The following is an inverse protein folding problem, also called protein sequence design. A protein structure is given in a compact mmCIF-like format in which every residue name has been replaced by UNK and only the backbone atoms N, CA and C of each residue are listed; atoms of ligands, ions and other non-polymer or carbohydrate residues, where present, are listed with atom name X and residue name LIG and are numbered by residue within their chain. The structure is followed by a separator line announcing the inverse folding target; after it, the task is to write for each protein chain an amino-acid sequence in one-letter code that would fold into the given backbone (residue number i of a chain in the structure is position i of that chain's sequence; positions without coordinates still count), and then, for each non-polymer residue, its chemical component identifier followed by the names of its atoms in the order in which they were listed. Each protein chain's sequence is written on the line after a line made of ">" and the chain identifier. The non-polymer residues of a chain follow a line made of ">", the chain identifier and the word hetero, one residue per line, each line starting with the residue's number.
data_IF_453875082451
#
_entry.id   IF_453875082451
#
_cell.length_a   1.000
_cell.length_b   1.000
_cell.length_c   1.000
_cell.angle_alpha   90.00
_cell.angle_beta   90.00
_cell.angle_gamma   90.00
#
_symmetry.space_group_name_H-M   'P 1'
#
loop_
_entity.id
_entity.type
_entity.pdbx_description
1 polymer ?
#
# COMPACT_ATOMS: atom_id res chain seq x y z
N UNK A 1 21.02 18.64 -17.11
CA UNK A 1 21.11 17.12 -17.31
C UNK A 1 19.82 17.37 -17.63
N UNK A 2 19.59 15.82 -19.00
CA UNK A 2 18.58 15.26 -19.34
C UNK A 2 17.40 14.74 -18.15
N UNK A 3 16.50 15.36 -17.97
CA UNK A 3 15.72 15.09 -17.05
C UNK A 3 15.31 13.30 -17.06
N UNK A 4 15.97 12.96 -17.24
CA UNK A 4 15.27 11.22 -17.76
C UNK A 4 14.22 11.08 -16.18
N UNK A 5 12.90 10.70 -16.15
CA UNK A 5 12.55 10.45 -14.42
C UNK A 5 13.03 9.26 -14.05
N UNK A 6 13.40 9.68 -12.88
CA UNK A 6 14.10 8.76 -12.01
C UNK A 6 12.63 7.34 -11.88
N UNK A 7 12.42 6.10 -11.65
CA UNK A 7 11.99 5.21 -11.94
C UNK A 7 11.80 5.54 -10.09
N UNK A 8 10.38 5.15 -10.28
CA UNK A 8 9.81 5.06 -8.63
C UNK A 8 9.03 3.81 -8.31
N UNK A 9 9.38 2.97 -7.61
CA UNK A 9 8.35 2.21 -7.10
C UNK A 9 7.56 2.24 -5.75
N UNK A 10 6.51 1.99 -5.68
CA UNK A 10 5.56 2.58 -4.48
C UNK A 10 4.70 1.08 -3.79
N UNK A 11 5.18 1.53 -2.29
CA UNK A 11 4.34 0.27 -1.49
C UNK A 11 2.99 0.06 -1.54
N UNK A 12 2.47 1.05 -1.92
CA UNK A 12 1.09 1.25 -1.65
C UNK A 12 0.18 1.95 -3.14
N UNK A 13 -0.95 1.32 -3.36
CA UNK A 13 -1.88 2.17 -4.23
C UNK A 13 -3.27 1.10 -4.27
N UNK A 14 -4.19 1.84 -4.48
CA UNK A 14 -5.64 1.17 -4.60
C UNK A 14 -6.39 1.33 -6.26
N UNK A 15 -5.41 0.99 -7.12
CA UNK A 15 -5.58 1.25 -8.12
C UNK A 15 -7.17 0.36 -8.55
N UNK A 16 -7.02 -1.27 -7.77
CA UNK A 16 -7.60 -2.37 -8.32
C UNK A 16 -9.16 -2.09 -7.81
N UNK A 17 -9.46 -1.48 -6.22
CA UNK A 17 -10.50 -0.98 -5.89
C UNK A 17 -11.01 -0.06 -6.70
N UNK A 18 -10.28 0.96 -6.73
CA UNK A 18 -11.03 2.08 -8.27
C UNK A 18 -11.60 1.69 -9.23
N UNK A 19 -10.64 0.67 -9.87
CA UNK A 19 -11.64 -0.39 -10.81
C UNK A 19 -12.44 -0.98 -10.94
N UNK A 20 -12.71 -1.62 -9.32
CA UNK A 20 -14.19 -2.51 -9.18
C UNK A 20 -15.18 -1.34 -9.15
N UNK A 21 -14.99 0.04 -8.56
CA UNK A 21 -15.98 0.87 -7.96
C UNK A 21 -16.70 1.73 -9.34
N UNK A 22 -15.58 1.77 -10.23
CA UNK A 22 -15.61 2.33 -12.06
C UNK A 22 -17.23 1.80 -12.49
N UNK A 23 -17.57 2.59 -12.98
CA UNK A 23 -19.08 2.86 -13.60
C UNK A 23 -18.88 2.30 -15.46
N UNK A 24 -17.32 2.33 -15.88
CA UNK A 24 -16.59 2.27 -16.94
C UNK A 24 -17.21 0.15 -17.44
N UNK A 25 -17.53 0.33 -18.54
CA UNK A 25 -17.86 -1.28 -18.70
C UNK A 25 -16.49 -2.14 -19.21
N UNK A 26 -15.45 -1.45 -19.13
CA UNK A 26 -14.51 -2.21 -18.94
C UNK A 26 -13.15 -1.62 -18.75
N UNK A 27 -12.97 -1.69 -17.17
CA UNK A 27 -12.55 -0.90 -16.36
C UNK A 27 -10.43 -0.94 -16.58
N UNK A 28 -10.37 -2.45 -16.84
CA UNK A 28 -8.84 -2.65 -17.57
C UNK A 28 -8.90 -1.83 -18.87
N UNK A 29 -9.36 -1.84 -20.02
CA UNK A 29 -9.20 -0.95 -21.14
C UNK A 29 -8.72 0.16 -20.82
N UNK A 30 -9.84 0.45 -19.91
CA UNK A 30 -9.71 2.52 -19.89
C UNK A 30 -8.53 2.73 -18.67
N UNK A 31 -7.93 1.68 -17.89
CA UNK A 31 -6.50 2.19 -17.34
C UNK A 31 -5.76 2.29 -18.35
N UNK A 32 -5.40 1.48 -19.04
CA UNK A 32 -4.65 0.82 -20.19
C UNK A 32 -4.05 2.52 -20.96
N UNK A 33 -6.16 3.04 -21.91
CA UNK A 33 -5.80 3.67 -23.33
C UNK A 33 -6.68 5.19 -22.63
N UNK A 34 -7.51 5.28 -21.84
CA UNK A 34 -7.85 6.86 -21.69
C UNK A 34 -7.50 7.31 -20.10
N UNK A 35 -7.83 8.36 -20.00
CA UNK A 35 -7.26 9.21 -18.92
C UNK A 35 -8.78 9.42 -17.86
N UNK A 36 -8.11 8.48 -16.64
CA UNK A 36 -9.45 8.07 -15.84
C UNK A 36 -9.38 8.92 -14.59
N UNK A 37 -10.45 9.25 -14.15
CA UNK A 37 -10.24 9.91 -12.72
C UNK A 37 -9.39 9.13 -11.36
N UNK A 38 -8.99 9.86 -10.67
CA UNK A 38 -8.18 9.01 -9.80
C UNK A 38 -6.59 9.69 -10.01
N UNK A 39 -5.94 9.16 -9.18
CA UNK A 39 -4.10 9.14 -9.42
C UNK A 39 -3.02 8.25 -10.33
N UNK A 40 -3.92 7.44 -10.77
CA UNK A 40 -3.38 6.78 -11.47
C UNK A 40 -4.14 5.95 -13.07
N UNK A 41 -2.98 5.94 -13.84
CA UNK A 41 -3.41 5.12 -15.10
C UNK A 41 -2.07 4.83 -16.18
N UNK A 42 -2.33 4.24 -17.11
CA UNK A 42 -0.84 3.63 -17.71
C UNK A 42 0.16 4.95 -18.10
N UNK A 43 -0.98 5.61 -19.05
CA UNK A 43 0.13 6.35 -19.42
C UNK A 43 0.21 7.81 -18.38
N UNK A 44 -0.25 8.65 -17.40
CA UNK A 44 0.34 8.71 -16.34
C UNK A 44 1.62 8.41 -16.08
N UNK A 45 1.22 6.80 -15.49
CA UNK A 45 2.61 6.61 -14.89
C UNK A 45 3.79 6.39 -15.84
N UNK A 46 3.50 5.45 -16.98
CA UNK A 46 4.58 6.24 -17.91
C UNK A 46 5.63 7.48 -18.27
N UNK A 47 4.51 8.59 -18.38
CA UNK A 47 4.60 9.89 -18.19
C UNK A 47 5.83 10.26 -16.86
N UNK A 48 5.51 10.03 -15.79
CA UNK A 48 6.09 10.37 -14.35
C UNK A 48 7.32 9.40 -14.02
N UNK A 49 7.40 8.09 -15.09
CA UNK A 49 8.49 7.08 -14.07
C UNK A 49 7.84 6.51 -12.76
N UNK A 50 7.09 6.32 -12.77
CA UNK A 50 6.34 5.50 -12.06
C UNK A 50 6.27 3.55 -12.52
N UNK A 51 7.25 3.24 -12.35
CA UNK A 51 7.59 1.73 -12.71
C UNK A 51 6.93 0.53 -12.37
N UNK A 52 5.89 0.81 -10.84
CA UNK A 52 5.62 -0.35 -10.04
C UNK A 52 5.43 0.01 -9.21
N UNK A 53 4.39 -0.92 -8.59
CA UNK A 53 4.17 -0.79 -7.11
C UNK A 53 3.54 -1.70 -6.26
N UNK A 54 2.61 -1.90 -4.92
CA UNK A 54 1.64 -2.99 -4.50
C UNK A 54 0.65 -2.15 -4.78
N UNK A 55 -0.20 -3.10 -5.73
CA UNK A 55 -1.27 -3.00 -5.81
C UNK A 55 -2.08 -4.11 -5.06
N UNK A 56 -3.13 -2.61 -3.93
CA UNK A 56 -3.71 -3.26 -3.32
C UNK A 56 -5.35 -4.34 -3.61
N UNK A 57 -5.75 -5.14 -3.31
CA UNK A 57 -7.41 -6.01 -3.34
C UNK A 57 -7.25 -5.96 -2.11
N UNK A 58 -8.19 -4.63 -2.11
CA UNK A 58 -8.77 -4.07 -0.89
C UNK A 58 -10.79 -3.94 -0.88
N UNK A 59 -11.33 -4.40 0.19
CA UNK A 59 -12.46 -4.63 0.60
C UNK A 59 -13.27 -3.29 0.96
N UNK A 60 -13.55 -2.34 0.38
CA UNK A 60 -13.95 -0.88 0.62
C UNK A 60 -15.03 -0.70 1.32
N UNK A 61 -14.92 -0.16 2.70
CA UNK A 61 -15.92 -0.05 3.40
C UNK A 61 -17.43 0.14 3.13
N UNK A 62 -18.52 -1.14 3.71
CA UNK A 62 -19.72 -0.96 3.29
C UNK A 62 -20.44 0.50 2.93
N UNK A 63 -20.39 1.22 3.84
CA UNK A 63 -21.19 2.84 4.17
C UNK A 63 -20.65 3.42 2.72
N UNK A 64 -19.20 3.76 2.65
CA UNK A 64 -18.62 4.41 1.28
C UNK A 64 -19.53 3.50 0.00
N UNK A 65 -19.64 2.84 -0.32
CA UNK A 65 -20.16 1.79 -1.41
C UNK A 65 -21.67 2.15 -1.70
N UNK A 66 -22.18 2.47 -0.11
CA UNK A 66 -23.71 2.37 0.01
C UNK A 66 -23.75 4.35 -0.61
N UNK A 67 -22.84 4.57 0.37
CA UNK A 67 -23.03 6.68 0.00
C UNK A 67 -22.92 6.55 -1.21
N UNK A 68 -21.51 5.98 -1.95
CA UNK A 68 -20.96 6.88 -3.20
C UNK A 68 -21.13 5.45 -4.73
N UNK A 69 -21.65 4.19 -4.64
CA UNK A 69 -21.54 2.88 -5.66
C UNK A 69 -22.96 2.58 -5.54
N UNK A 70 -23.91 2.93 -5.15
CA UNK A 70 -25.02 1.86 -4.59
C UNK A 70 -25.54 0.73 -5.73
N UNK A 71 -24.98 1.12 -6.86
CA UNK A 71 -25.14 0.03 -7.82
C UNK A 71 -24.38 -0.73 -8.02
N UNK A 72 -23.32 -1.18 -7.35
CA UNK A 72 -21.99 -2.23 -6.82
C UNK A 72 -22.83 -3.10 -5.47
N UNK A 73 -23.82 -2.85 -4.79
CA UNK A 73 -24.15 -3.20 -3.53
C UNK A 73 -25.03 -4.56 -4.27
N UNK A 74 -24.80 -5.74 -4.06
CA UNK A 74 -25.41 -7.47 -3.59
C UNK A 74 -27.27 -6.79 -3.45
N UNK A 75 -27.22 -6.21 -2.42
CA UNK A 75 -28.46 -5.70 -1.88
C UNK A 75 -28.01 -4.64 -0.80
N UNK A 76 -28.93 -3.47 -1.71
CA UNK A 76 -28.60 -2.28 -0.54
C UNK A 76 -29.56 -1.66 0.32
N UNK A 77 -30.26 -2.86 1.04
CA UNK A 77 -31.17 -2.90 2.52
C UNK A 77 -30.40 -3.58 3.17
N UNK A 78 -29.51 -4.62 3.18
CA UNK A 78 -27.98 -4.61 4.07
C UNK A 78 -27.46 -3.75 4.97
N UNK A 79 -26.45 -4.14 5.99
CA UNK A 79 -25.74 -3.05 6.88
C UNK A 79 -24.23 -3.44 6.21
N UNK A 80 -24.32 -4.66 6.31
CA UNK A 80 -22.65 -4.88 5.68
C UNK A 80 -22.37 -5.90 4.08
N UNK A 81 -21.38 -6.05 4.07
CA UNK A 81 -21.26 -7.67 2.86
C UNK A 81 -20.74 -8.47 3.94
N UNK A 82 -21.47 -9.83 3.04
CA UNK A 82 -21.69 -10.64 3.44
C UNK A 82 -20.59 -12.17 3.30
N UNK A 83 -19.87 -12.57 3.44
CA UNK A 83 -18.41 -13.47 3.75
C UNK A 83 -18.50 -13.97 1.84
N UNK A 84 -19.48 -14.30 1.71
CA UNK A 84 -19.32 -14.77 -0.18
C UNK A 84 -19.38 -13.06 -0.66
N UNK A 85 -20.50 -12.26 -0.56
CA UNK A 85 -19.64 -11.37 -1.22
C UNK A 85 -18.18 -10.31 -1.01
N UNK A 86 -17.99 -10.74 0.55
CA UNK A 86 -16.31 -10.04 0.36
C UNK A 86 -15.71 -11.21 -0.43
N UNK A 87 -15.54 -12.40 -0.51
CA UNK A 87 -14.54 -13.55 -1.36
C UNK A 87 -14.89 -13.22 -2.39
N UNK A 88 -15.74 -12.68 -3.27
CA UNK A 88 -16.42 -12.33 -4.57
C UNK A 88 -15.36 -11.00 -5.05
N UNK A 89 -15.70 -9.59 -4.53
CA UNK A 89 -15.05 -8.77 -4.18
C UNK A 89 -13.68 -8.69 -4.70
N UNK A 90 -12.75 -9.59 -3.74
CA UNK A 90 -11.56 -9.68 -3.80
C UNK A 90 -10.94 -10.55 -5.13
N UNK A 91 -12.00 -11.50 -5.48
CA UNK A 91 -11.65 -12.27 -6.49
C UNK A 91 -11.79 -11.38 -8.43
N UNK A 92 -12.76 -10.90 -7.98
CA UNK A 92 -13.19 -9.88 -9.22
C UNK A 92 -12.00 -8.53 -9.14
N UNK A 93 -10.87 -8.51 -8.22
CA UNK A 93 -10.18 -7.25 -8.35
C UNK A 93 -8.90 -8.02 -8.78
N UNK A 94 -8.85 -8.99 -8.14
CA UNK A 94 -7.59 -9.87 -8.62
C UNK A 94 -7.85 -10.31 -10.52
N UNK A 95 -9.07 -10.51 -10.87
CA UNK A 95 -9.23 -10.61 -11.90
C UNK A 95 -8.93 -9.49 -12.95
N UNK A 96 -9.55 -8.48 -12.41
CA UNK A 96 -9.14 -6.74 -12.96
C UNK A 96 -7.66 -6.91 -13.14
N UNK A 97 -6.63 -7.13 -11.95
CA UNK A 97 -5.37 -7.27 -12.50
C UNK A 97 -4.81 -7.98 -13.13
N UNK A 98 -5.31 -9.72 -13.51
CA UNK A 98 -5.16 -10.48 -14.63
C UNK A 98 -5.65 -9.76 -16.09
N UNK A 99 -6.43 -8.67 -16.19
CA UNK A 99 -7.33 -8.49 -17.00
C UNK A 99 -5.99 -7.03 -17.78
N UNK A 100 -5.68 -6.20 -16.87
CA UNK A 100 -5.17 -5.72 -16.85
C UNK A 100 -3.40 -5.77 -17.88
N UNK A 101 -2.63 -7.24 -17.19
CA UNK A 101 -1.46 -7.80 -17.71
C UNK A 101 -2.20 -8.58 -19.17
N UNK A 102 -2.82 -8.69 -19.21
CA UNK A 102 -3.26 -9.72 -20.18
C UNK A 102 -4.06 -8.67 -21.56
N UNK A 103 -4.44 -7.32 -21.32
CA UNK A 103 -4.76 -6.64 -22.15
C UNK A 103 -3.75 -5.82 -22.61
N UNK A 104 -2.72 -5.67 -22.13
CA UNK A 104 -1.41 -4.92 -22.58
C UNK A 104 -0.35 -5.80 -21.91
N UNK A 105 0.40 -5.33 -23.30
CA UNK A 105 2.15 -6.18 -23.27
C UNK A 105 2.93 -5.49 -22.19
N UNK A 106 2.72 -3.73 -21.74
CA UNK A 106 3.43 -3.09 -20.93
C UNK A 106 2.76 -3.10 -19.58
N UNK A 107 1.92 -4.11 -19.28
CA UNK A 107 2.15 -4.17 -18.05
C UNK A 107 2.38 -5.78 -17.70
N UNK A 108 2.32 -5.98 -16.30
CA UNK A 108 3.08 -7.55 -16.11
C UNK A 108 2.74 -7.53 -14.41
N UNK A 109 2.02 -8.61 -14.30
CA UNK A 109 2.45 -9.10 -12.64
C UNK A 109 3.68 -9.84 -12.38
N UNK A 110 4.09 -9.17 -11.34
CA UNK A 110 5.23 -9.60 -10.91
C UNK A 110 5.72 -10.28 -9.13
N UNK A 111 5.88 -11.45 -9.35
CA UNK A 111 6.24 -12.37 -8.14
C UNK A 111 7.69 -12.35 -7.40
N UNK A 112 8.50 -11.90 -8.19
CA UNK A 112 10.23 -11.85 -7.66
C UNK A 112 10.29 -10.26 -8.21
N UNK A 113 11.84 -9.97 -7.45
CA UNK A 113 12.10 -9.02 -7.40
C UNK A 113 12.59 -8.75 -9.02
N UNK A 114 13.05 -10.35 -9.64
CA UNK A 114 13.98 -10.18 -10.86
C UNK A 114 12.69 -9.75 -11.78
N UNK A 115 11.14 -10.30 -11.92
CA UNK A 115 10.15 -9.94 -12.13
C UNK A 115 10.54 -8.40 -12.75
N UNK A 116 10.88 -7.69 -11.31
CA UNK A 116 10.28 -6.22 -11.74
C UNK A 116 11.22 -5.79 -12.18
N UNK A 117 12.69 -5.93 -12.06
CA UNK A 117 13.84 -5.28 -12.83
C UNK A 117 13.89 -5.46 -14.37
N UNK A 118 13.34 -6.86 -14.79
CA UNK A 118 12.98 -7.13 -16.46
C UNK A 118 11.45 -5.76 -16.82
N UNK A 119 10.61 -5.96 -15.40
CA UNK A 119 9.48 -4.57 -16.22
C UNK A 119 10.46 -3.24 -16.50
N UNK A 120 10.72 -2.84 -15.32
CA UNK A 120 11.72 -1.34 -15.72
C UNK A 120 12.75 -1.71 -16.94
N UNK A 121 13.88 -2.72 -16.63
CA UNK A 121 14.57 -2.62 -18.72
C UNK A 121 13.67 -2.91 -19.71
N UNK A 122 12.31 -2.95 -19.99
CA UNK A 122 11.79 -3.24 -21.06
C UNK A 122 10.12 -2.28 -20.65
N UNK A 123 10.38 -1.11 -20.07
CA UNK A 123 9.47 -0.25 -19.93
C UNK A 123 8.01 -0.28 -19.28
N UNK A 124 8.11 -2.06 -18.80
CA UNK A 124 6.59 -2.16 -18.18
C UNK A 124 5.95 -1.93 -17.25
N UNK A 125 5.27 -1.66 -16.72
CA UNK A 125 4.47 -1.30 -14.99
C UNK A 125 3.99 -3.11 -14.73
N UNK A 126 5.39 -2.88 -13.43
CA UNK A 126 5.36 -3.86 -12.25
C UNK A 126 4.36 -3.69 -11.63
N UNK A 127 2.99 -4.96 -11.64
CA UNK A 127 2.29 -4.96 -10.35
C UNK A 127 2.70 -6.17 -9.72
N UNK A 128 2.99 -5.82 -8.48
CA UNK A 128 2.89 -6.87 -7.28
C UNK A 128 1.34 -6.69 -6.41
N UNK A 129 0.99 -8.18 -6.38
CA UNK A 129 -0.50 -7.81 -5.78
C UNK A 129 -0.39 -7.89 -4.33
N UNK A 130 -1.13 -7.18 -3.71
CA UNK A 130 -0.69 -6.95 -2.41
C UNK A 130 -2.35 -7.15 -1.43
N UNK A 131 -3.05 -7.77 -0.80
CA UNK A 131 -4.23 -7.94 0.34
C UNK A 131 -4.47 -7.19 1.39
N UNK A 132 -5.19 -6.08 0.97
CA UNK A 132 -5.15 -4.96 2.36
C UNK A 132 -6.72 -5.85 3.35
N UNK A 133 -6.33 -6.61 4.22
CA UNK A 133 -7.53 -6.75 4.89
C UNK A 133 -7.17 -8.07 4.33
N UNK A 134 -7.50 -9.03 5.65
CA UNK A 134 -7.66 -10.56 5.02
C UNK A 134 -9.09 -10.97 5.10
N UNK A 135 -10.03 -10.46 5.20
CA UNK A 135 -11.60 -10.47 5.57
C UNK A 135 -11.90 -11.44 4.14
N UNK A 136 -11.72 -11.70 3.31
CA UNK A 136 -11.93 -13.05 2.43
C UNK A 136 -11.50 -14.31 2.92
N UNK A 137 -10.57 -14.14 3.73
CA UNK A 137 -9.62 -15.62 3.85
C UNK A 137 -10.28 -15.68 5.20
N UNK A 138 -10.98 -15.18 5.84
CA UNK A 138 -11.15 -15.56 7.26
C UNK A 138 -11.91 -16.54 7.93
N UNK A 139 -13.08 -16.78 6.68
CA UNK A 139 -13.93 -18.23 7.05
C UNK A 139 -13.67 -19.21 5.75
N UNK A 140 -12.61 -18.73 5.20
CA UNK A 140 -12.42 -19.86 3.45
C UNK A 140 -10.55 -19.76 3.35
N UNK A 141 -9.97 -20.15 4.27
CA UNK A 141 -8.31 -20.01 4.67
C UNK A 141 -7.55 -20.74 3.82
N UNK A 142 -8.54 -21.22 2.36
CA UNK A 142 -7.39 -22.01 1.74
C UNK A 142 -7.69 -21.10 0.55
N UNK A 143 -8.62 -20.23 -0.26
CA UNK A 143 -8.47 -19.00 -0.57
C UNK A 143 -7.07 -18.38 -0.45
N UNK A 144 -6.46 -18.42 0.26
CA UNK A 144 -4.93 -18.00 0.21
C UNK A 144 -3.79 -18.65 -0.57
N UNK A 145 -4.08 -19.97 -0.96
CA UNK A 145 -3.42 -20.77 -1.72
C UNK A 145 -3.93 -20.54 -3.21
N UNK A 146 -5.26 -19.98 -3.41
CA UNK A 146 -5.90 -19.52 -4.70
C UNK A 146 -5.54 -18.10 -5.13
N UNK A 147 -4.95 -17.27 -4.38
CA UNK A 147 -4.79 -15.97 -4.49
C UNK A 147 -2.81 -15.82 -4.45
N UNK A 148 -2.53 -16.96 -3.96
CA UNK A 148 -0.97 -16.91 -4.00
C UNK A 148 -0.62 -17.72 -5.73
N UNK A 149 -1.32 -18.52 -5.91
CA UNK A 149 -0.84 -19.10 -7.02
C UNK A 149 -1.29 -18.18 -7.84
N UNK A 150 -2.40 -17.39 -8.16
CA UNK A 150 -2.23 -16.29 -8.41
C UNK A 150 -1.55 -14.97 -8.75
N UNK A 151 -0.30 -15.11 -8.28
CA UNK A 151 0.57 -14.27 -8.03
C UNK A 151 0.74 -13.02 -6.78
N UNK A 152 -0.17 -13.15 -5.88
CA UNK A 152 -0.23 -12.89 -4.24
C UNK A 152 0.95 -12.84 -3.55
N UNK A 153 1.85 -11.74 -3.37
CA UNK A 153 3.00 -11.85 -2.43
C UNK A 153 3.50 -10.75 -1.27
N UNK A 154 2.31 -10.01 -0.78
CA UNK A 154 2.19 -9.16 0.06
C UNK A 154 0.74 -9.55 0.61
N UNK A 155 0.20 -9.14 1.38
CA UNK A 155 -0.82 -8.95 2.54
C UNK A 155 -0.84 -8.55 4.11
N UNK A 156 -1.76 -7.37 4.33
CA UNK A 156 -1.97 -6.74 5.39
C UNK A 156 -2.98 -7.43 5.83
N UNK A 157 -3.17 -8.18 7.12
CA UNK A 157 -4.35 -9.20 7.49
C UNK A 157 -5.45 -8.66 8.50
N UNK A 158 -4.84 -7.34 8.43
CA UNK A 158 -5.82 -6.26 9.00
C UNK A 158 -6.01 -5.02 8.81
N UNK A 159 -7.51 -4.78 8.66
CA UNK A 159 -7.56 -3.37 8.09
C UNK A 159 -8.58 -2.66 9.28
N UNK A 160 -9.27 -1.15 9.11
CA UNK A 160 -10.20 -0.32 10.07
C UNK A 160 -11.32 -1.31 9.96
N UNK A 161 -11.58 -2.92 10.75
CA UNK A 161 -12.90 -3.42 10.61
C UNK A 161 -12.31 -4.84 11.56
N UNK A 162 -13.83 -5.70 12.07
CA UNK A 162 -13.16 -6.31 12.68
C UNK A 162 -13.37 -7.53 12.01
N UNK A 163 -12.03 -8.47 12.52
CA UNK A 163 -11.43 -9.30 11.93
C UNK A 163 -11.59 -10.64 12.45
N UNK A 164 -11.77 -12.12 12.32
CA UNK A 164 -11.29 -13.24 12.56
C UNK A 164 -9.60 -12.89 13.16
N UNK A 165 -8.91 -12.66 12.40
CA UNK A 165 -7.44 -12.56 12.73
C UNK A 165 -7.17 -11.46 13.87
N UNK A 166 -7.51 -10.37 14.39
CA UNK A 166 -7.49 -9.79 14.98
C UNK A 166 -8.02 -8.03 15.02
N UNK A 167 -7.68 -7.24 15.88
CA UNK A 167 -8.28 -5.91 15.51
C UNK A 167 -7.18 -4.80 14.85
N UNK A 168 -7.91 -4.35 14.08
CA UNK A 168 -6.93 -3.00 13.05
C UNK A 168 -7.50 -1.63 14.14
N UNK A 169 -6.92 -0.40 13.51
CA UNK A 169 -7.07 0.56 13.82
C UNK A 169 -8.85 0.85 14.13
N UNK A 170 -8.88 1.66 15.19
CA UNK A 170 -10.34 2.26 15.91
C UNK A 170 -9.80 3.69 16.37
N UNK A 171 -9.95 4.58 15.77
CA UNK A 171 -9.59 5.77 16.96
C UNK A 171 -9.83 6.88 16.70
N UNK A 172 -10.25 8.13 16.68
CA UNK A 172 -10.51 9.43 16.57
C UNK A 172 -9.24 10.31 17.01
N UNK A 173 -8.78 10.75 15.92
CA UNK A 173 -7.31 11.73 15.81
C UNK A 173 -7.66 13.03 17.01
N UNK A 174 -6.89 13.02 18.17
CA UNK A 174 -5.37 12.37 17.76
C UNK A 174 -5.76 11.09 18.98
N UNK A 175 -4.68 10.41 18.86
CA UNK A 175 -4.59 9.37 19.33
C UNK A 175 -3.43 8.34 19.10
N UNK A 176 -3.04 7.49 19.97
CA UNK A 176 -2.48 6.48 20.39
C UNK A 176 -2.60 5.35 19.21
N UNK A 177 -1.61 4.67 18.79
CA UNK A 177 -2.13 3.16 18.10
C UNK A 177 -2.46 1.95 18.52
N UNK A 178 -1.81 2.21 20.40
CA UNK A 178 -2.91 1.23 20.98
C UNK A 178 -4.25 1.46 20.82
N UNK A 179 -5.36 0.83 20.40
CA UNK A 179 -6.75 1.33 20.16
C UNK A 179 -7.34 0.24 20.63
N UNK A 180 -6.59 -1.07 21.29
CA UNK A 180 -7.96 -2.41 21.73
C UNK A 180 -6.61 -3.55 21.59
N UNK A 181 -7.22 -4.79 21.42
CA UNK A 181 -6.77 -6.08 21.63
C UNK A 181 -5.71 -6.48 20.60
N UNK A 182 -4.33 -7.12 20.46
CA UNK A 182 -4.00 -7.20 19.40
C UNK A 182 -4.33 -8.50 18.21
N UNK A 183 -3.28 -9.66 17.76
CA UNK A 183 -4.00 -10.80 16.91
C UNK A 183 -4.80 -12.37 17.63
N UNK A 184 -5.54 -12.45 17.62
CA UNK A 184 -6.41 -13.50 17.95
C UNK A 184 -5.16 -14.91 17.95
N UNK A 185 -5.14 -16.24 18.54
CA UNK A 185 -4.97 -16.62 18.21
C UNK A 185 -4.57 -17.35 16.46
N UNK A 186 -5.97 -17.45 15.69
CA UNK A 186 -6.08 -17.35 14.28
C UNK A 186 -4.81 -16.63 14.03
N UNK A 187 -5.13 -15.59 13.79
CA UNK A 187 -4.41 -14.40 13.27
C UNK A 187 -2.68 -14.87 13.76
N UNK A 188 -2.37 -14.88 14.56
CA UNK A 188 -0.82 -15.40 14.99
C UNK A 188 -0.83 -16.78 14.09
N UNK A 189 -1.42 -17.63 13.74
CA UNK A 189 -1.11 -18.62 13.34
C UNK A 189 -1.11 -18.29 11.83
N UNK A 190 -2.50 -17.40 11.21
CA UNK A 190 -2.70 -16.87 10.10
C UNK A 190 -1.02 -16.23 9.20
N UNK A 191 -0.60 -15.04 10.22
CA UNK A 191 0.76 -14.24 9.89
C UNK A 191 1.65 -15.37 9.83
N UNK A 192 1.88 -16.47 10.54
CA UNK A 192 2.97 -17.21 10.35
C UNK A 192 2.85 -18.27 9.19
N UNK A 193 1.48 -18.60 8.56
CA UNK A 193 1.34 -19.12 7.57
C UNK A 193 1.81 -18.71 6.16
N UNK A 194 1.30 -17.62 6.42
CA UNK A 194 1.54 -16.07 5.40
C UNK A 194 3.28 -16.00 5.32
N UNK A 195 3.96 -15.79 6.56
CA UNK A 195 5.69 -15.98 6.55
C UNK A 195 6.08 -17.82 5.80
N UNK A 196 5.72 -18.56 6.23
CA UNK A 196 5.99 -19.71 6.07
C UNK A 196 5.87 -19.52 4.30
N UNK A 197 5.20 -18.80 3.85
CA UNK A 197 4.87 -18.80 2.06
C UNK A 197 6.02 -17.77 1.29
N UNK A 198 6.77 -17.44 2.61
CA UNK A 198 7.57 -16.34 1.92
C UNK A 198 6.73 -14.99 1.54
N UNK A 199 5.62 -14.74 2.18
CA UNK A 199 5.16 -13.46 1.99
C UNK A 199 5.52 -12.12 2.67
N UNK A 200 5.42 -11.29 1.96
CA UNK A 200 5.35 -9.91 2.53
C UNK A 200 4.14 -9.84 3.56
N UNK A 201 4.46 -9.34 5.14
CA UNK A 201 3.44 -8.72 5.71
C UNK A 201 3.87 -7.99 6.43
N UNK A 202 2.38 -6.93 5.73
CA UNK A 202 2.19 -5.59 5.95
C UNK A 202 1.85 -5.17 7.46
N UNK A 203 2.28 -4.57 8.03
CA UNK A 203 1.83 -4.05 9.73
C UNK A 203 1.05 -3.05 9.38
N UNK A 204 0.85 -2.14 8.11
CA UNK A 204 -0.11 -1.07 8.04
C UNK A 204 -1.51 -1.68 8.48
N UNK A 205 -2.11 -0.81 9.46
CA UNK A 205 -3.36 -0.87 10.10
C UNK A 205 -3.50 -1.81 11.34
N UNK A 206 -2.27 -2.28 11.04
CA UNK A 206 -2.43 -2.80 12.55
C UNK A 206 -2.31 -1.88 14.25
N UNK A 207 -3.09 -2.31 14.98
CA UNK A 207 -2.96 -1.61 16.41
C UNK A 207 -1.83 -1.82 16.72
N UNK A 208 -1.02 -1.08 17.93
CA UNK A 208 -0.40 -1.54 18.55
C UNK A 208 -0.02 -2.73 19.09
N UNK A 209 -0.66 -3.38 19.27
CA UNK A 209 -0.67 -4.70 20.29
C UNK A 209 -0.37 -5.88 18.84
N UNK A 210 -1.12 -5.58 17.98
CA UNK A 210 -1.16 -6.25 16.54
C UNK A 210 0.25 -6.21 16.12
N UNK A 211 0.93 -4.94 15.75
CA UNK A 211 2.26 -5.18 15.26
C UNK A 211 3.09 -5.64 16.41
N UNK A 212 3.04 -5.28 17.50
CA UNK A 212 3.63 -6.31 18.43
C UNK A 212 3.63 -7.97 18.48
N UNK A 213 2.64 -8.23 18.39
CA UNK A 213 2.38 -9.79 18.16
C UNK A 213 3.06 -10.41 16.56
N UNK A 214 2.60 -9.55 15.63
CA UNK A 214 3.30 -9.24 14.88
C UNK A 214 5.10 -9.78 14.42
N UNK A 215 5.33 -8.54 15.31
CA UNK A 215 7.07 -8.47 15.35
C UNK A 215 7.43 -9.80 15.52
N UNK A 216 7.14 -10.09 16.67
CA UNK A 216 7.35 -11.14 18.06
C UNK A 216 8.00 -12.76 17.14
N UNK A 217 6.47 -13.02 16.03
CA UNK A 217 6.35 -13.95 15.24
C UNK A 217 7.13 -13.95 14.00
N UNK A 218 7.61 -13.33 13.11
CA UNK A 218 8.03 -13.05 11.97
C UNK A 218 9.53 -13.12 12.28
N UNK A 219 10.62 -14.08 11.66
CA UNK A 219 11.79 -14.01 11.14
C UNK A 219 12.20 -12.86 10.12
N UNK A 220 11.37 -12.66 9.31
CA UNK A 220 11.60 -12.12 8.04
C UNK A 220 11.57 -10.49 8.55
N UNK A 221 11.68 -9.11 7.61
CA UNK A 221 12.21 -7.80 7.95
C UNK A 221 10.46 -7.55 7.76
N UNK A 222 10.26 -6.68 8.66
CA UNK A 222 8.70 -6.11 9.13
C UNK A 222 8.59 -4.89 8.13
N UNK A 223 7.10 -5.36 7.52
CA UNK A 223 6.64 -3.92 6.56
C UNK A 223 5.96 -3.36 6.93
N UNK A 224 6.13 -1.34 6.55
CA UNK A 224 4.60 -0.81 6.75
C UNK A 224 4.56 -0.01 5.34
N UNK A 225 3.92 -0.48 4.19
CA UNK A 225 3.66 -0.35 3.10
C UNK A 225 3.30 1.50 2.75
N UNK A 226 2.43 2.09 3.68
CA UNK A 226 1.97 2.81 3.78
C UNK A 226 1.90 3.38 5.13
N UNK A 227 2.96 4.00 5.83
CA UNK A 227 2.09 4.49 7.07
C UNK A 227 3.71 5.64 7.25
N UNK A 228 2.58 7.01 8.58
CA UNK A 228 3.67 8.38 8.51
C UNK A 228 4.10 8.16 9.84
N UNK A 229 4.83 9.12 10.40
CA UNK A 229 5.28 9.39 12.01
C UNK A 229 4.26 9.67 13.40
N UNK A 230 3.89 9.52 14.12
CA UNK A 230 2.97 9.87 15.25
C UNK A 230 3.49 10.97 16.16
N UNK A 231 5.12 10.90 15.73
CA UNK A 231 5.71 12.32 16.85
C UNK A 231 5.07 13.14 16.01
N UNK A 232 5.26 13.61 14.96
CA UNK A 232 4.66 14.50 13.75
C UNK A 232 3.68 14.85 13.66
N UNK A 233 2.67 13.47 13.54
CA UNK A 233 0.94 13.73 13.30
C UNK A 233 0.63 12.57 14.34
N UNK A 234 -0.07 12.81 15.61
CA UNK A 234 -0.36 11.94 16.62
C UNK A 234 -1.55 11.21 15.61
N UNK A 235 -1.71 10.88 14.93
CA UNK A 235 -2.84 9.86 14.28
C UNK A 235 -2.61 8.47 14.50
N UNK A 236 -3.76 7.77 15.03
CA UNK A 236 -3.64 6.15 15.51
C UNK A 236 -2.95 5.36 14.31
N UNK A 237 -2.74 5.75 13.30
CA UNK A 237 -2.32 5.18 11.97
C UNK A 237 -0.44 5.30 11.88
N UNK A 238 -0.53 6.10 12.52
CA UNK A 238 1.10 6.30 12.04
C UNK A 238 1.76 6.04 12.89
N UNK A 239 3.14 5.98 12.90
CA UNK A 239 4.00 4.48 14.00
C UNK A 239 4.52 5.12 14.85
N UNK A 240 5.01 5.17 15.96
CA UNK A 240 5.76 5.37 17.34
C UNK A 240 6.96 4.89 17.37
N UNK A 241 8.05 5.89 17.44
CA UNK A 241 9.69 5.65 17.60
C UNK A 241 9.84 4.11 18.04
N UNK A 242 9.33 3.57 18.53
CA UNK A 242 9.39 2.15 19.11
C UNK A 242 9.34 1.17 18.29
N UNK A 243 8.08 1.32 17.55
CA UNK A 243 7.68 0.71 15.88
C UNK A 243 8.35 0.66 14.82
N UNK A 244 8.92 2.00 14.72
CA UNK A 244 9.95 2.38 13.79
C UNK A 244 11.22 1.67 13.99
N UNK A 245 12.04 1.71 15.38
CA UNK A 245 13.13 1.11 15.60
C UNK A 245 12.83 -0.77 15.21
N UNK A 246 11.93 -1.04 15.85
CA UNK A 246 11.08 -2.50 15.45
C UNK A 246 11.35 -2.78 14.20
N UNK A 247 10.83 -1.96 13.40
CA UNK A 247 11.36 -1.91 11.84
C UNK A 247 12.63 -1.66 11.02
N UNK A 248 13.18 -1.05 11.40
CA UNK A 248 14.92 -1.09 11.18
C UNK A 248 15.87 -2.14 12.01
N UNK A 249 15.46 -2.88 13.18
CA UNK A 249 16.23 -3.84 13.79
C UNK A 249 15.87 -4.95 12.76
N UNK A 250 14.51 -5.05 12.22
CA UNK A 250 14.15 -6.07 11.29
C UNK A 250 14.96 -5.99 10.36
N UNK A 251 15.55 -5.39 10.07
CA UNK A 251 15.89 -4.78 8.57
C UNK A 251 14.56 -4.29 7.21
N UNK A 252 13.66 -4.43 8.22
CA UNK A 252 12.30 -4.06 7.09
C UNK A 252 12.53 -2.51 6.38
N UNK A 253 11.14 -1.88 6.25
CA UNK A 253 11.04 -0.59 5.61
C UNK A 253 9.77 -0.12 5.91
N UNK A 254 9.85 0.95 6.00
CA UNK A 254 8.13 2.61 6.20
C UNK A 254 8.32 3.18 4.43
N UNK A 255 7.03 2.73 3.71
CA UNK A 255 6.76 3.31 2.88
C UNK A 255 5.87 4.45 3.43
N UNK A 256 6.03 6.24 2.93
CA UNK A 256 5.42 6.78 3.33
C UNK A 256 4.35 7.69 2.42
N UNK A 257 3.40 7.83 3.62
CA UNK A 257 1.87 7.66 2.86
C UNK A 257 1.64 9.34 2.85
N UNK A 258 1.10 9.19 1.63
CA UNK A 258 0.65 11.01 1.17
C UNK A 258 -0.79 11.39 1.45
N UNK A 259 -1.06 10.30 2.09
CA UNK A 259 -2.84 11.00 2.77
C UNK A 259 -2.56 12.23 3.98
N UNK A 260 -2.98 13.86 3.38
CA UNK A 260 -2.76 14.65 4.05
C UNK A 260 -3.74 14.36 6.07
N UNK A 261 -4.30 13.79 5.76
CA UNK A 261 -4.31 13.16 7.17
C UNK A 261 -3.48 12.40 8.05
N UNK A 262 -2.84 12.23 7.31
CA UNK A 262 -1.56 11.44 8.27
C UNK A 262 -0.37 11.94 8.32
N UNK A 263 -0.06 12.98 7.82
CA UNK A 263 0.95 14.22 6.98
C UNK A 263 1.09 15.29 8.26
N UNK A 264 -0.69 15.80 8.34
CA UNK A 264 -0.56 17.27 9.08
C UNK A 264 -0.56 17.05 10.68
N UNK A 265 0.28 18.07 11.20
CA UNK A 265 0.14 17.89 12.62
C UNK A 265 -1.24 17.99 13.47
N UNK A 266 -2.64 18.74 12.87
CA UNK A 266 -3.61 19.14 13.15
C UNK A 266 -4.84 17.56 12.57
N UNK A 267 -3.77 16.38 11.76
CA UNK A 267 -4.97 15.85 11.14
C UNK A 267 -5.88 15.77 10.50
N UNK A 268 -6.20 17.37 9.79
CA UNK A 268 -7.04 17.64 8.93
C UNK A 268 -7.02 17.06 8.01
N UNK A 269 -8.59 16.80 6.63
CA UNK A 269 -8.38 16.45 5.25
C UNK A 269 -8.39 17.48 4.58
N UNK A 270 -6.83 18.33 4.78
CA UNK A 270 -7.00 19.24 3.52
C UNK A 270 -5.93 19.25 2.85
N UNK A 271 -6.23 19.14 1.26
CA UNK A 271 -5.27 19.24 0.01
C UNK A 271 -4.60 20.30 -0.03
N UNK A 272 -4.82 21.68 0.18
CA UNK A 272 -3.82 22.57 0.14
C UNK A 272 -2.74 22.30 1.51
N UNK A 273 -2.33 20.90 1.29
CA UNK A 273 -1.41 20.23 1.99
C UNK A 273 0.25 20.60 1.54
N UNK A 274 1.31 21.53 1.96
CA UNK A 274 2.43 21.59 1.09
C UNK A 274 2.99 20.10 1.07
N UNK A 275 3.77 20.33 0.07
CA UNK A 275 4.54 18.51 -0.40
C UNK A 275 6.02 18.32 0.99
N UNK A 276 6.04 19.68 1.11
CA UNK A 276 7.25 20.15 2.49
C UNK A 276 6.49 19.27 3.33
N UNK A 277 5.45 19.04 3.65
CA UNK A 277 5.31 18.34 5.05
C UNK A 277 4.78 16.95 5.21
N UNK A 278 5.52 16.35 3.65
CA UNK A 278 5.27 14.68 3.39
C UNK A 278 7.60 14.88 3.65
N UNK A 279 8.26 15.96 3.22
CA UNK A 279 9.44 15.47 3.43
C UNK A 279 9.97 15.87 4.63
N UNK A 280 9.31 16.39 5.78
CA UNK A 280 9.36 16.65 6.90
C UNK A 280 9.29 15.08 7.68
N UNK A 281 8.49 14.58 7.56
CA UNK A 281 8.13 13.19 7.79
C UNK A 281 9.59 12.01 7.16
N UNK A 282 9.86 12.38 6.29
CA UNK A 282 10.82 11.67 5.41
C UNK A 282 11.94 11.91 6.09
N UNK A 283 12.28 12.98 6.33
CA UNK A 283 13.62 13.22 7.25
C UNK A 283 13.57 12.53 8.21
N UNK A 284 12.16 12.41 9.10
CA UNK A 284 12.44 11.99 10.30
C UNK A 284 12.46 10.15 10.41
N UNK A 285 11.68 9.79 9.30
CA UNK A 285 12.09 8.41 9.16
C UNK A 285 13.47 8.21 8.77
N UNK A 286 14.45 8.89 7.92
CA UNK A 286 15.55 8.74 8.02
C UNK A 286 16.26 9.01 8.85
N UNK A 287 16.18 9.96 9.39
CA UNK A 287 16.96 10.45 10.67
C UNK A 287 16.69 9.31 11.85
N UNK A 288 15.48 8.88 12.35
CA UNK A 288 15.32 7.36 13.32
C UNK A 288 15.66 6.18 13.12
N UNK A 289 15.09 6.00 11.42
CA UNK A 289 15.91 4.26 11.29
C UNK A 289 16.40 4.16 9.88
N UNK A 290 17.21 5.12 9.73
CA UNK A 290 18.18 5.11 8.27
C UNK A 290 17.75 5.44 6.92
N UNK A 291 18.38 5.45 5.91
CA UNK A 291 18.32 5.87 4.83
C UNK A 291 17.66 4.37 4.19
N UNK A 292 18.18 3.42 4.53
CA UNK A 292 17.91 2.15 3.79
C UNK A 292 16.97 0.92 4.38
N UNK A 293 16.00 1.90 5.12
CA UNK A 293 14.38 1.49 5.53
C UNK A 293 13.51 2.20 5.33
N UNK A 294 13.30 3.60 4.20
CA UNK A 294 12.53 4.41 3.83
C UNK A 294 12.30 4.36 2.37
N UNK A 295 10.82 4.17 1.83
CA UNK A 295 10.88 4.19 0.21
C UNK A 295 9.18 5.19 -0.03
N UNK A 296 8.60 5.05 -0.61
CA UNK A 296 7.34 5.85 -0.95
C UNK A 296 6.40 4.74 -0.67
N UNK A 297 4.71 5.30 0.04
CA UNK A 297 3.70 4.13 -0.08
C UNK A 297 2.49 5.29 0.05
N UNK A 298 2.52 5.28 -1.63
CA UNK A 298 1.72 6.62 -1.99
C UNK A 298 0.08 7.01 -1.30
N UNK A 299 -0.18 5.66 -0.95
CA UNK A 299 -1.95 5.20 -0.95
C UNK A 299 -2.85 6.27 -2.04
N UNK A 300 -1.73 6.34 -3.61
CA UNK A 300 -2.87 6.47 -4.35
C UNK A 300 -4.05 5.85 -4.56
N UNK A 301 -5.15 6.72 -5.02
CA UNK A 301 -6.64 6.20 -5.56
C UNK A 301 -7.00 5.73 -4.01
N UNK A 302 -6.52 5.75 -3.00
CA UNK A 302 -6.89 5.35 -1.45
C UNK A 302 -7.29 6.53 -0.37
N UNK A 303 -6.64 7.40 -0.49
CA UNK A 303 -6.18 8.74 0.50
C UNK A 303 -6.36 10.29 -0.72
N UNK A 304 -6.98 11.09 0.55
CA UNK A 304 -6.85 12.26 0.12
C UNK A 304 -5.27 12.91 0.42
N UNK A 305 -4.57 13.40 -1.06
CA UNK A 305 -3.88 14.18 -1.10
C UNK A 305 -3.11 15.34 -1.50
N UNK A 306 -2.15 15.86 -1.19
CA UNK A 306 -1.83 16.99 -1.63
C UNK A 306 -2.50 17.72 -3.04
N UNK A 307 -2.68 18.89 -2.93
CA UNK A 307 -3.09 19.50 -4.18
C UNK A 307 -1.60 19.77 -5.54
N UNK A 308 -0.59 19.71 -4.54
CA UNK A 308 0.55 20.22 -5.32
C UNK A 308 1.29 18.71 -5.85
N UNK A 309 0.83 17.33 -5.79
CA UNK A 309 1.23 16.13 -6.01
C UNK A 309 -0.05 16.00 -7.45
N UNK A 310 -1.21 16.18 -6.82
CA UNK A 310 -2.49 15.69 -7.76
C UNK A 310 -2.40 14.20 -8.34
N UNK A 311 -1.57 14.11 -8.92
CA UNK A 311 -1.62 12.65 -9.64
C UNK A 311 -0.21 11.54 -9.24
N UNK A 312 0.01 10.53 -9.67
CA UNK A 312 1.22 9.91 -9.99
C UNK A 312 2.41 10.91 -10.75
N UNK A 313 1.90 11.99 -11.04
CA UNK A 313 2.58 12.85 -12.54
C UNK A 313 3.31 14.36 -11.66
N UNK A 314 2.33 13.87 -10.00
CA UNK A 314 3.46 14.99 -8.80
C UNK A 314 4.11 14.65 -8.58
N UNK A 315 5.14 13.09 -8.73
CA UNK A 315 6.16 12.70 -8.36
C UNK A 315 7.32 13.43 -8.45
N UNK A 316 7.86 13.93 -9.93
CA UNK A 316 8.85 14.66 -9.80
C UNK A 316 8.85 15.97 -9.10
N UNK A 317 7.86 16.55 -8.47
CA UNK A 317 7.83 17.69 -7.34
C UNK A 317 8.50 17.12 -6.48
N UNK A 318 8.28 16.12 -5.89
CA UNK A 318 8.68 15.43 -4.49
C UNK A 318 10.20 15.61 -4.49
N UNK A 319 10.38 15.08 -5.84
CA UNK A 319 11.88 14.40 -6.37
C UNK A 319 12.65 15.66 -6.83
N UNK A 320 12.46 16.65 -7.24
CA UNK A 320 12.85 18.43 -7.36
C UNK A 320 13.01 19.06 -5.77
N UNK A 321 12.18 18.79 -4.65
CA UNK A 321 12.09 19.19 -4.07
C UNK A 321 13.74 18.76 -2.68
N UNK A 322 13.39 17.26 -3.27
CA UNK A 322 14.68 16.24 -2.52
C UNK A 322 15.75 17.12 -3.02
N UNK A 323 15.87 17.08 -4.32
CA UNK A 323 17.33 17.53 -5.03
C UNK A 323 17.57 19.37 -4.19
N UNK A 324 16.66 20.22 -4.43
CA UNK A 324 16.89 21.35 -3.52
C UNK A 324 17.26 21.07 -2.20
N UNK A 325 16.50 20.22 -1.35
CA UNK A 325 17.55 19.77 0.18
C UNK A 325 18.85 18.95 -0.13
N UNK A 326 19.45 18.61 -1.20
CA UNK A 326 20.74 18.57 -1.19
C UNK A 326 20.65 17.10 -1.10
N UNK A 327 19.67 16.28 -1.33
CA UNK A 327 19.46 14.47 -1.70
C UNK A 327 20.30 14.40 -2.46
N UNK A 328 21.49 13.66 -2.68
CA UNK A 328 22.70 12.96 -3.37
C UNK A 328 21.38 12.15 -4.15
N UNK A 329 22.24 11.77 -5.56
CA UNK A 329 21.16 10.76 -6.46
C UNK A 329 20.80 9.16 -5.91
N UNK A 330 22.13 8.84 -5.41
CA UNK A 330 22.01 8.09 -4.70
C UNK A 330 20.90 7.72 -3.70
N UNK A 331 21.11 8.16 -2.75
CA UNK A 331 19.67 9.17 -1.68
C UNK A 331 18.24 8.90 -2.19
N UNK A 332 18.43 9.52 -3.42
CA UNK A 332 16.78 9.79 -4.21
C UNK A 332 16.38 8.34 -4.48
N UNK A 333 17.70 7.82 -5.18
CA UNK A 333 17.48 6.32 -5.98
C UNK A 333 17.00 5.06 -4.54
N UNK A 334 17.38 5.20 -3.81
CA UNK A 334 17.03 4.85 -2.58
C UNK A 334 16.02 4.62 -2.15
N UNK A 335 15.27 6.05 -1.87
CA UNK A 335 13.98 5.82 -1.57
C UNK A 335 12.67 5.87 -2.61
N UNK A 336 12.78 6.30 -3.85
CA UNK A 336 12.28 5.91 -4.65
C UNK A 336 12.07 4.20 -5.34
N UNK A 337 13.12 3.58 -5.53
CA UNK A 337 13.11 2.13 -5.82
C UNK A 337 13.88 0.94 -4.97
N UNK A 338 15.20 1.44 -4.43
CA UNK A 338 16.18 0.31 -4.62
C UNK A 338 15.76 -0.36 -2.78
N UNK A 339 15.49 0.74 -2.11
CA UNK A 339 15.01 -0.37 -1.09
C UNK A 339 13.91 -0.54 -0.96
N UNK A 340 13.21 -0.31 -1.73
CA UNK A 340 12.02 -1.45 -2.05
C UNK A 340 12.58 -2.87 -2.43
N UNK A 341 12.80 -2.50 -3.07
CA UNK A 341 13.53 -4.20 -4.15
C UNK A 341 14.22 -4.89 -2.93
N UNK A 342 15.15 -4.23 -2.08
CA UNK A 342 16.31 -5.01 -1.57
C UNK A 342 15.68 -5.61 -0.05
N UNK A 343 14.30 -4.65 0.06
CA UNK A 343 13.36 -5.70 1.02
C UNK A 343 12.63 -6.90 0.54
N UNK A 344 12.35 -6.50 -0.36
CA UNK A 344 11.10 -7.73 -0.95
C UNK A 344 12.22 -8.93 -1.35
N UNK A 345 13.23 -8.70 -1.97
CA UNK A 345 14.49 -10.01 -2.08
C UNK A 345 14.84 -10.25 -1.51
N UNK A 346 14.87 -9.84 -0.01
CA UNK A 346 15.28 -10.62 1.42
C UNK A 346 14.25 -11.71 2.25
N UNK A 347 12.80 -11.28 1.37
CA UNK A 347 11.38 -11.85 1.38
C UNK A 347 10.84 -13.28 0.77
N UNK A 348 11.22 -12.39 -0.60
CA UNK A 348 10.12 -13.26 -1.62
C UNK A 348 10.96 -13.92 -1.76
N UNK A 349 12.71 -13.78 -2.28
CA UNK A 349 13.87 -14.73 -2.72
C UNK A 349 14.68 -15.55 -2.02
N UNK A 350 14.89 -14.55 -0.69
CA UNK A 350 16.20 -15.03 0.10
C UNK A 350 15.13 -15.85 0.90
#
# INVERSE_FOLDING_TARGET
>A
MNHSSVPVFDGHNDVLTRLWLSDHSNPAQAFIHDRLAGHLDLKRCQEAGFVGGMFAIFLPPFAYVQQHHPNKLFDQTSSDFTQQQIEQICLEQLDLAKQLAEYSNDIQICTTVQDIQHCLAKQKLAIVLHMEGAEALQLNPDLLDVFYDAGLRSIGPLWNRPSRFGHGLNAKFPHSPDTGLGLTHEGKAFIKRCADKKMVIDVSHMNKKAFWDTAHILQQPIVATHSNVHALCPQARNLTDDQLKAIRDSKGIVGLNFDVAFLRKDGQRDANTSIDVILKHLEYLIDEIGIDHVGFGSDFDGALISHEIGDVRGLHLLIERMQKRHYSHEIIEKICFSNWWTVLNRILDE
#
